data_IF_132518995954
#
_entry.id   IF_132518995954
#
_cell.length_a   1.000
_cell.length_b   1.000
_cell.length_c   1.000
_cell.angle_alpha   90.00
_cell.angle_beta   90.00
_cell.angle_gamma   90.00
#
_symmetry.space_group_name_H-M   'P 1'
#
loop_
_entity.id
_entity.type
_entity.pdbx_description
1 polymer ?
#
# COMPACT_ATOMS: atom_id res chain seq x y z
N UNK A 1 -32.00 -88.57 1.92
CA UNK A 1 -32.17 -87.09 1.90
C UNK A 1 -30.81 -86.36 1.43
N UNK A 2 -30.36 -85.50 0.29
CA UNK A 2 -29.12 -84.62 0.35
C UNK A 2 -29.76 -83.69 0.48
N UNK A 3 -28.82 -82.86 1.51
CA UNK A 3 -29.26 -81.63 2.27
C UNK A 3 -27.94 -80.84 1.29
N UNK A 4 -28.90 -79.47 0.14
CA UNK A 4 -27.78 -78.85 -1.08
C UNK A 4 -27.25 -77.84 0.19
N UNK A 5 -26.21 -77.61 0.33
CA UNK A 5 -25.63 -76.01 0.87
C UNK A 5 -25.33 -75.09 -0.56
N UNK A 6 -25.97 -74.51 0.13
CA UNK A 6 -25.83 -72.74 -1.05
C UNK A 6 -25.02 -72.19 -0.26
N UNK A 7 -23.28 -71.89 -1.13
CA UNK A 7 -22.31 -71.06 -0.54
C UNK A 7 -22.69 -69.25 -0.76
N UNK A 8 -23.21 -68.84 -0.42
CA UNK A 8 -23.14 -67.40 -0.76
C UNK A 8 -21.44 -66.47 -0.70
N UNK A 9 -21.81 -66.25 -2.02
CA UNK A 9 -20.46 -65.54 -2.00
C UNK A 9 -20.63 -64.12 -1.59
N UNK A 10 -20.35 -63.64 -0.88
CA UNK A 10 -20.56 -61.86 -0.51
C UNK A 10 -19.47 -61.47 -1.28
N UNK A 11 -19.04 -60.49 -2.36
CA UNK A 11 -18.86 -59.85 -3.09
C UNK A 11 -18.18 -58.40 -2.44
N UNK A 12 -17.20 -58.21 -1.64
CA UNK A 12 -17.05 -56.87 -1.09
C UNK A 12 -16.49 -55.81 -2.64
N UNK A 13 -17.30 -55.09 -2.75
CA UNK A 13 -16.67 -53.87 -3.74
C UNK A 13 -15.77 -53.18 -2.96
N UNK A 14 -14.70 -53.21 -3.46
CA UNK A 14 -13.73 -52.00 -2.39
C UNK A 14 -14.04 -50.84 -3.48
N UNK A 15 -14.67 -49.56 -2.64
CA UNK A 15 -15.04 -48.63 -3.27
C UNK A 15 -13.11 -47.57 -2.65
N UNK A 16 -12.35 -47.58 -3.91
CA UNK A 16 -10.91 -46.66 -3.61
C UNK A 16 -11.81 -45.34 -3.56
N UNK A 17 -11.90 -45.02 -3.24
CA UNK A 17 -12.01 -43.09 -2.96
C UNK A 17 -10.93 -42.53 -3.82
N UNK A 18 -10.97 -41.90 -4.64
CA UNK A 18 -9.53 -41.38 -5.44
C UNK A 18 -9.47 -40.50 -4.28
N UNK A 19 -8.51 -39.71 -4.53
CA UNK A 19 -7.29 -38.70 -4.17
C UNK A 19 -8.10 -37.42 -4.32
N UNK A 20 -8.77 -36.70 -3.50
CA UNK A 20 -9.29 -35.29 -3.94
C UNK A 20 -8.53 -34.02 -4.73
N UNK A 21 -8.14 -34.38 -5.74
CA UNK A 21 -7.92 -33.37 -7.08
C UNK A 21 -8.25 -31.87 -6.45
N UNK A 22 -7.67 -31.37 -5.97
CA UNK A 22 -7.79 -30.00 -5.78
C UNK A 22 -7.87 -29.31 -7.16
N UNK A 23 -8.61 -28.57 -7.76
CA UNK A 23 -8.52 -27.89 -9.02
C UNK A 23 -7.61 -27.02 -8.71
N UNK A 24 -6.64 -26.84 -9.73
CA UNK A 24 -5.94 -25.51 -10.16
C UNK A 24 -6.69 -24.14 -9.64
N UNK A 25 -5.83 -23.12 -8.72
CA UNK A 25 -6.67 -21.62 -9.07
C UNK A 25 -5.64 -20.74 -9.61
N UNK A 26 -6.55 -20.25 -10.56
CA UNK A 26 -5.93 -19.62 -11.72
C UNK A 26 -6.19 -18.27 -11.35
N UNK A 27 -5.21 -17.21 -11.68
CA UNK A 27 -5.28 -15.60 -11.50
C UNK A 27 -5.21 -15.12 -12.43
N UNK A 28 -5.71 -13.52 -12.68
CA UNK A 28 -5.38 -12.45 -13.56
C UNK A 28 -4.68 -11.51 -12.79
N UNK A 29 -3.55 -11.23 -13.71
CA UNK A 29 -2.49 -10.31 -13.04
C UNK A 29 -2.73 -8.96 -14.11
N UNK A 30 -2.74 -7.95 -12.60
CA UNK A 30 -2.45 -6.38 -13.25
C UNK A 30 -1.86 -5.63 -12.84
N UNK A 31 -1.17 -5.02 -13.54
CA UNK A 31 0.32 -4.26 -13.07
C UNK A 31 -0.47 -2.85 -13.04
N UNK A 32 -0.53 -1.87 -11.98
CA UNK A 32 -0.74 -0.61 -11.58
C UNK A 32 0.09 0.35 -11.35
N UNK A 33 -0.33 1.39 -11.43
CA UNK A 33 0.64 2.97 -10.67
C UNK A 33 -0.02 3.68 -10.30
N UNK A 34 -0.47 3.85 -9.13
CA UNK A 34 -1.12 4.63 -8.40
C UNK A 34 -0.46 5.74 -7.95
N UNK A 35 -0.47 6.74 -9.00
CA UNK A 35 -0.36 8.67 -8.75
C UNK A 35 -0.95 9.29 -8.15
N UNK A 36 -2.34 8.92 -7.95
CA UNK A 36 -3.10 9.83 -7.10
C UNK A 36 -3.32 11.21 -7.98
N UNK A 37 -3.43 10.99 -9.04
CA UNK A 37 -3.26 12.54 -10.12
C UNK A 37 -4.74 12.88 -10.76
N UNK A 38 -5.37 11.66 -10.68
CA UNK A 38 -6.68 11.37 -11.30
C UNK A 38 -7.60 11.98 -9.90
N UNK A 39 -7.25 12.04 -8.56
CA UNK A 39 -8.07 12.41 -7.75
C UNK A 39 -8.37 13.91 -7.26
N UNK A 40 -9.78 13.86 -6.87
CA UNK A 40 -9.96 15.72 -7.06
C UNK A 40 -9.99 15.72 -5.35
N UNK A 41 -9.69 16.93 -4.35
CA UNK A 41 -9.78 16.95 -3.58
C UNK A 41 -9.77 18.74 -3.25
N UNK A 42 -10.66 19.09 -1.97
CA UNK A 42 -10.61 20.37 -1.57
C UNK A 42 -9.20 21.15 -1.13
N UNK A 43 -8.85 21.83 -1.24
CA UNK A 43 -6.89 22.33 -1.05
C UNK A 43 -6.60 22.10 0.06
N UNK A 44 -7.59 22.70 1.14
CA UNK A 44 -7.43 22.84 2.63
C UNK A 44 -7.65 21.60 3.49
N UNK A 45 -8.36 20.55 3.11
CA UNK A 45 -9.14 19.66 3.50
C UNK A 45 -7.73 18.46 3.48
N UNK A 46 -7.91 17.41 4.63
CA UNK A 46 -7.38 16.14 4.47
C UNK A 46 -8.52 15.18 3.89
N UNK A 47 -8.42 14.91 2.76
CA UNK A 47 -9.31 13.46 2.13
C UNK A 47 -9.05 12.71 2.00
N UNK A 48 -9.35 11.71 2.89
CA UNK A 48 -8.85 10.29 2.87
C UNK A 48 -8.97 9.66 1.31
N UNK A 49 -8.15 8.75 0.77
CA UNK A 49 -8.60 8.51 -0.45
C UNK A 49 -9.72 7.39 -0.57
N UNK A 50 -9.73 6.56 0.20
CA UNK A 50 -10.02 5.20 0.39
C UNK A 50 -9.88 4.31 -0.76
N UNK A 51 -11.27 3.74 -1.93
CA UNK A 51 -10.50 2.98 -2.57
C UNK A 51 -10.25 4.01 -4.25
N UNK A 52 -9.07 2.82 -4.29
CA UNK A 52 -8.27 4.21 -5.83
C UNK A 52 -7.56 2.72 -6.27
N UNK A 53 -8.08 2.70 -7.70
CA UNK A 53 -7.79 1.64 -8.34
C UNK A 53 -8.84 0.44 -8.33
N UNK A 54 -8.02 -0.83 -7.56
CA UNK A 54 -7.97 -2.17 -7.36
C UNK A 54 -7.67 -2.68 -6.26
N UNK A 55 -7.05 -1.35 -4.82
CA UNK A 55 -6.78 -1.75 -3.59
C UNK A 55 -7.47 -0.11 -2.96
N UNK A 56 -7.86 -0.51 -1.17
CA UNK A 56 -7.90 0.28 -0.33
C UNK A 56 -6.62 0.66 0.36
N UNK A 57 -7.12 2.35 0.26
CA UNK A 57 -5.88 3.23 1.11
C UNK A 57 -6.47 3.77 2.08
N UNK A 58 -6.02 3.27 3.55
CA UNK A 58 -6.86 3.64 4.64
C UNK A 58 -5.80 4.50 5.31
N UNK A 59 -6.18 5.41 6.24
CA UNK A 59 -6.14 6.31 6.42
C UNK A 59 -4.35 7.11 5.85
N UNK A 60 -4.58 7.16 5.05
CA UNK A 60 -4.21 7.80 3.64
C UNK A 60 -4.98 8.64 3.15
N UNK A 61 -4.18 9.77 3.40
CA UNK A 61 -5.01 11.33 2.60
C UNK A 61 -4.15 11.59 1.10
N UNK A 62 -5.07 12.15 0.62
CA UNK A 62 -5.10 13.14 -0.46
C UNK A 62 -4.17 14.49 -0.45
N UNK A 63 -3.27 14.49 -0.99
CA UNK A 63 -2.21 16.09 -0.65
C UNK A 63 -2.47 16.83 -2.05
N UNK A 64 -3.66 17.51 -2.93
CA UNK A 64 -3.12 17.96 -3.89
C UNK A 64 -2.57 19.12 -3.51
N UNK A 65 -1.46 19.27 -4.54
CA UNK A 65 -0.10 20.09 -5.13
C UNK A 65 -0.99 21.43 -5.59
N UNK A 66 -0.85 22.36 -5.53
CA UNK A 66 -1.75 23.51 -6.08
C UNK A 66 -0.91 24.24 -6.69
N UNK A 67 -1.49 24.68 -8.03
CA UNK A 67 -0.44 25.59 -8.89
C UNK A 67 -0.37 26.66 -8.53
N UNK A 68 0.49 26.78 -7.19
CA UNK A 68 0.78 28.13 -6.31
C UNK A 68 1.95 28.17 -6.87
N UNK A 69 2.70 29.59 -6.55
CA UNK A 69 3.75 29.99 -6.58
C UNK A 69 4.84 29.49 -5.57
N UNK A 70 4.13 28.83 -3.97
CA UNK A 70 5.16 27.98 -3.19
C UNK A 70 5.37 26.91 -3.47
N UNK A 71 6.65 26.69 -3.99
CA UNK A 71 6.78 25.37 -4.26
C UNK A 71 6.55 24.53 -2.98
N UNK A 72 6.14 22.90 -3.23
CA UNK A 72 5.78 22.47 -2.03
C UNK A 72 7.41 22.14 -1.48
N UNK A 73 7.23 21.69 -0.06
CA UNK A 73 8.57 21.17 0.72
C UNK A 73 9.41 19.99 0.12
N UNK A 74 8.54 18.50 -0.60
CA UNK A 74 8.73 17.83 -1.02
C UNK A 74 8.01 17.75 -2.57
N UNK A 75 8.39 17.41 -3.42
CA UNK A 75 7.78 17.85 -5.06
C UNK A 75 7.67 16.05 -5.42
N UNK A 76 6.21 16.10 -5.76
CA UNK A 76 5.70 14.81 -6.35
C UNK A 76 6.29 14.21 -7.12
N UNK A 77 7.08 13.17 -7.72
CA UNK A 77 6.93 11.91 -8.74
C UNK A 77 6.57 12.89 -10.12
N UNK A 78 5.15 12.33 -9.56
CA UNK A 78 4.05 13.01 -10.82
C UNK A 78 3.38 14.06 -10.51
N UNK A 79 3.14 15.32 -11.39
CA UNK A 79 2.68 16.63 -11.02
C UNK A 79 1.07 16.36 -10.74
N UNK A 80 0.79 17.02 -9.94
CA UNK A 80 -0.63 17.18 -9.42
C UNK A 80 -0.91 16.81 -7.81
N UNK A 81 -0.95 15.08 -7.56
CA UNK A 81 -0.86 15.07 -6.38
C UNK A 81 -0.31 14.32 -5.80
N UNK A 82 -0.59 13.83 -4.26
CA UNK A 82 0.64 13.08 -3.68
C UNK A 82 -0.40 12.67 -2.97
N UNK A 83 -0.06 10.98 -2.17
CA UNK A 83 -0.93 10.50 -1.22
C UNK A 83 0.20 11.03 0.48
N UNK A 84 -0.28 11.14 1.64
CA UNK A 84 0.10 11.75 2.47
C UNK A 84 -0.47 11.42 4.42
N UNK A 85 0.50 10.60 5.13
CA UNK A 85 0.25 10.30 6.13
C UNK A 85 1.18 10.54 7.69
N UNK A 86 0.26 10.89 9.03
CA UNK A 86 0.92 11.09 9.66
C UNK A 86 0.51 10.20 10.90
N UNK A 87 1.48 10.30 12.20
CA UNK A 87 0.54 10.13 13.73
C UNK A 87 -0.38 10.24 13.86
N UNK A 88 -0.42 11.71 13.81
CA UNK A 88 -2.07 12.81 13.65
C UNK A 88 -3.17 11.73 13.68
N UNK A 89 -2.97 11.15 12.34
CA UNK A 89 -4.28 10.32 11.51
C UNK A 89 -4.54 9.21 12.70
N UNK A 90 -3.49 8.45 13.34
CA UNK A 90 -4.02 7.09 14.35
C UNK A 90 -4.78 7.34 15.23
N UNK A 91 -4.90 8.53 15.57
CA UNK A 91 -5.82 9.73 16.47
C UNK A 91 -6.97 9.78 16.38
N UNK A 92 -6.73 9.81 14.63
CA UNK A 92 -8.35 10.10 14.10
C UNK A 92 -9.39 9.03 13.93
N UNK A 93 -9.18 8.00 14.72
CA UNK A 93 -9.78 6.68 14.21
C UNK A 93 -9.69 5.83 12.72
N UNK A 94 -8.90 6.82 12.10
CA UNK A 94 -8.74 6.08 10.71
C UNK A 94 -8.17 5.02 10.67
N UNK A 95 -7.24 4.81 11.76
CA UNK A 95 -6.33 3.35 11.98
C UNK A 95 -4.83 3.60 11.15
N UNK A 96 -3.85 2.67 11.46
CA UNK A 96 -2.64 2.98 10.81
C UNK A 96 -2.81 3.26 8.96
N UNK A 97 -2.05 3.98 8.93
CA UNK A 97 -1.87 4.02 6.75
C UNK A 97 -1.79 2.64 6.46
N UNK A 98 -2.41 2.45 5.82
CA UNK A 98 -2.31 0.81 5.62
C UNK A 98 -2.82 1.13 3.76
N UNK A 99 -2.23 -0.30 2.88
CA UNK A 99 -3.13 -0.08 1.68
C UNK A 99 -3.19 -1.47 1.77
N UNK A 100 -4.97 -2.27 1.03
CA UNK A 100 -5.64 -3.60 1.16
C UNK A 100 -5.75 -3.78 0.75
N UNK A 101 -6.47 -5.22 0.63
CA UNK A 101 -7.30 -5.49 -0.30
C UNK A 101 -8.81 -6.21 -0.11
N UNK A 102 -8.74 -5.53 1.66
CA UNK A 102 -10.22 -5.83 1.98
C UNK A 102 -10.42 -3.82 1.67
N UNK A 103 -12.09 -4.43 1.58
CA UNK A 103 -12.81 -3.47 0.66
C UNK A 103 -12.44 -2.97 -0.78
N UNK A 104 -11.61 -4.23 -0.90
CA UNK A 104 -10.95 -3.17 -2.61
C UNK A 104 -12.36 -3.54 -3.49
N UNK A 105 -11.86 -2.65 -4.41
CA UNK A 105 -12.80 -2.92 -5.68
C UNK A 105 -12.14 -4.63 -6.61
N UNK A 106 -13.35 -5.37 -7.32
CA UNK A 106 -12.76 -6.03 -7.94
C UNK A 106 -11.94 -7.47 -7.43
N UNK A 107 -12.64 -7.78 -6.31
CA UNK A 107 -12.55 -9.31 -5.51
C UNK A 107 -10.95 -9.72 -6.14
N UNK A 108 -10.11 -8.57 -5.57
CA UNK A 108 -8.58 -8.84 -5.71
C UNK A 108 -8.06 -9.62 -3.84
N UNK A 109 -7.52 -10.71 -4.51
CA UNK A 109 -7.15 -11.65 -3.41
C UNK A 109 -5.70 -11.36 -2.67
N UNK A 110 -4.96 -10.92 -3.18
CA UNK A 110 -3.61 -10.61 -3.14
C UNK A 110 -3.15 -9.45 -4.13
N UNK A 111 -1.74 -9.18 -3.53
CA UNK A 111 -0.91 -7.68 -4.43
C UNK A 111 0.38 -8.14 -4.37
N UNK A 112 1.35 -8.32 -5.22
CA UNK A 112 2.74 -7.65 -4.81
C UNK A 112 3.10 -6.11 -4.90
N UNK A 113 3.41 -5.97 -3.70
CA UNK A 113 4.35 -4.52 -4.00
C UNK A 113 5.19 -4.12 -4.38
N UNK A 114 5.76 -3.32 -5.57
CA UNK A 114 7.18 -3.39 -6.38
C UNK A 114 7.91 -2.10 -5.72
N UNK A 115 7.44 -1.00 -5.42
CA UNK A 115 8.21 0.26 -5.47
C UNK A 115 7.07 1.72 -5.29
N UNK A 116 7.77 2.46 -4.72
CA UNK A 116 6.92 3.75 -4.68
C UNK A 116 7.94 4.90 -4.55
N UNK A 117 7.38 6.29 -4.52
CA UNK A 117 8.51 7.33 -4.29
C UNK A 117 7.46 7.68 -2.80
N UNK A 118 8.85 9.08 -1.84
CA UNK A 118 8.30 8.93 -0.52
C UNK A 118 9.53 10.62 -0.60
N UNK A 119 8.97 11.10 0.48
CA UNK A 119 9.36 11.86 1.47
C UNK A 119 9.11 12.67 2.23
N UNK A 120 9.54 13.23 3.55
CA UNK A 120 8.63 13.50 4.33
C UNK A 120 8.90 14.92 4.85
N UNK A 121 7.75 15.32 5.77
CA UNK A 121 7.89 16.91 5.62
C UNK A 121 7.48 17.24 7.34
N UNK A 122 7.56 18.39 7.65
CA UNK A 122 7.14 18.94 8.89
C UNK A 122 5.43 19.40 8.33
N UNK A 123 4.35 18.81 8.38
CA UNK A 123 3.12 19.54 8.09
C UNK A 123 2.83 20.89 9.10
N UNK A 124 2.63 21.73 8.42
CA UNK A 124 2.42 23.33 8.67
C UNK A 124 0.78 23.13 8.56
N UNK A 125 0.07 23.58 9.60
CA UNK A 125 -1.60 24.41 9.82
C UNK A 125 -2.21 24.73 8.44
N UNK A 126 -1.56 25.31 7.76
CA UNK A 126 -1.80 26.23 6.67
C UNK A 126 -1.53 26.32 5.13
N UNK A 127 -0.68 24.95 4.48
CA UNK A 127 0.18 24.97 3.55
C UNK A 127 0.61 23.60 3.06
N UNK A 128 0.69 23.34 1.77
CA UNK A 128 1.49 22.07 1.57
C UNK A 128 2.96 22.80 1.57
N UNK A 129 2.97 23.62 1.92
CA UNK A 129 4.42 24.56 2.17
C UNK A 129 5.44 23.80 3.55
N UNK A 130 5.45 22.85 3.33
CA UNK A 130 6.10 21.57 4.40
C UNK A 130 7.78 21.53 4.41
N UNK A 131 7.98 22.10 5.87
CA UNK A 131 9.55 21.63 5.57
C UNK A 131 10.06 20.42 5.23
N UNK A 132 10.66 19.99 4.34
CA UNK A 132 11.32 18.48 4.04
C UNK A 132 12.26 18.43 5.11
N UNK A 133 12.21 16.96 6.00
CA UNK A 133 12.70 16.69 7.02
C UNK A 133 13.52 15.09 6.44
N UNK A 134 14.34 14.70 7.06
CA UNK A 134 14.37 13.45 7.40
C UNK A 134 13.87 12.60 8.15
N UNK A 135 13.46 11.13 7.66
CA UNK A 135 12.95 10.53 8.47
C UNK A 135 13.21 8.91 7.81
N UNK A 136 13.02 7.95 8.46
CA UNK A 136 12.56 6.33 8.37
C UNK A 136 10.90 6.08 8.17
N UNK A 137 10.95 5.63 6.95
CA UNK A 137 9.59 4.93 6.38
C UNK A 137 10.29 3.44 6.48
N UNK A 138 8.92 3.01 7.42
CA UNK A 138 8.81 1.73 7.68
C UNK A 138 7.59 0.38 6.90
N UNK A 139 7.97 -0.27 6.21
CA UNK A 139 7.01 -1.27 5.29
C UNK A 139 6.48 -2.11 5.86
N UNK A 140 5.58 -2.75 6.35
CA UNK A 140 5.14 -4.08 6.76
C UNK A 140 3.73 -4.80 6.24
N UNK A 141 4.50 -6.12 5.60
CA UNK A 141 3.78 -7.06 4.76
C UNK A 141 2.85 -7.97 5.05
N UNK A 142 1.77 -8.30 5.05
CA UNK A 142 1.07 -9.58 5.88
C UNK A 142 -0.06 -10.51 4.61
N UNK A 143 -0.12 -11.78 4.93
CA UNK A 143 -0.76 -12.51 3.97
C UNK A 143 -2.19 -12.36 4.31
N UNK A 144 -2.58 -11.71 5.59
CA UNK A 144 -3.95 -11.38 5.49
C UNK A 144 -4.52 -10.05 5.72
N UNK A 145 -5.64 -9.63 5.72
CA UNK A 145 -6.42 -8.94 5.69
C UNK A 145 -6.08 -8.19 7.30
N UNK A 146 -6.50 -9.00 8.22
CA UNK A 146 -6.38 -8.43 9.48
C UNK A 146 -5.08 -8.20 10.38
N UNK A 147 -3.96 -8.51 9.39
CA UNK A 147 -2.27 -7.73 9.64
C UNK A 147 -1.77 -8.46 10.92
N UNK A 148 -2.17 -10.13 11.07
CA UNK A 148 -1.85 -11.15 12.34
C UNK A 148 -0.65 -11.73 11.57
N UNK A 149 -0.75 -12.24 10.01
CA UNK A 149 0.33 -12.88 9.80
C UNK A 149 1.33 -12.01 8.68
N UNK A 150 2.33 -11.31 9.66
CA UNK A 150 3.58 -10.24 9.10
C UNK A 150 4.38 -11.68 8.28
N UNK A 151 4.94 -11.46 6.92
CA UNK A 151 5.82 -12.10 6.17
C UNK A 151 6.80 -11.00 5.93
N UNK A 152 7.31 -9.67 5.62
CA UNK A 152 7.91 -8.89 5.51
C UNK A 152 8.02 -7.75 6.17
N UNK A 153 9.38 -7.17 6.21
CA UNK A 153 9.28 -5.80 6.95
C UNK A 153 10.42 -5.32 5.95
N UNK A 154 10.86 -3.93 5.71
CA UNK A 154 11.78 -2.99 4.87
C UNK A 154 11.50 -1.81 5.78
N UNK A 155 12.93 -1.28 6.11
CA UNK A 155 12.78 0.12 6.43
C UNK A 155 13.79 1.22 5.14
N UNK A 156 13.13 2.33 4.65
CA UNK A 156 14.08 3.08 3.95
C UNK A 156 14.06 4.72 4.61
N UNK A 157 15.19 5.15 3.86
CA UNK A 157 15.53 6.45 4.80
C UNK A 157 15.75 7.55 4.05
N UNK A 158 14.88 8.25 4.29
CA UNK A 158 14.89 9.73 3.41
C UNK A 158 15.63 10.96 4.07
N UNK A 159 16.80 11.43 3.02
CA UNK A 159 17.52 12.51 3.49
C UNK A 159 17.47 13.65 3.19
N UNK A 160 17.45 14.54 3.92
CA UNK A 160 17.40 15.94 3.21
C UNK A 160 18.61 16.40 3.26
N UNK A 161 19.33 16.92 1.76
CA UNK A 161 20.79 17.74 1.92
C UNK A 161 20.20 19.08 2.28
N UNK A 162 21.09 19.09 3.03
CA UNK A 162 21.21 20.98 3.50
C UNK A 162 20.63 21.71 4.95
N UNK A 163 21.28 22.58 5.00
CA UNK A 163 21.45 22.89 6.15
C UNK A 163 19.61 23.41 5.85
N UNK A 164 18.80 23.18 6.49
CA UNK A 164 17.41 23.55 7.16
C UNK A 164 17.63 24.43 8.29
N UNK A 165 17.50 25.59 7.76
CA UNK A 165 17.86 26.56 8.99
C UNK A 165 16.39 25.98 10.43
N UNK A 166 16.66 25.84 11.19
CA UNK A 166 15.43 25.12 12.08
C UNK A 166 15.50 26.82 12.91
N UNK A 167 13.63 26.86 12.69
CA UNK A 167 12.68 28.04 13.02
C UNK A 167 12.34 26.81 14.26
N UNK A 168 13.03 26.93 15.60
CA UNK A 168 12.28 26.85 16.95
C UNK A 168 11.56 27.85 17.70
N UNK A 169 10.23 27.72 17.70
CA UNK A 169 9.96 29.29 18.71
C UNK A 169 9.86 30.19 17.88
N UNK A 170 9.89 30.52 16.81
CA UNK A 170 9.17 32.08 16.38
C UNK A 170 10.48 33.31 16.75
N UNK A 171 11.21 32.95 16.29
CA UNK A 171 12.47 33.89 15.97
C UNK A 171 13.24 33.20 15.00
N UNK A 172 13.62 34.21 13.57
CA UNK A 172 14.18 33.60 12.63
C UNK A 172 16.07 33.81 13.76
N UNK A 173 16.27 32.94 13.66
CA UNK A 173 18.03 32.95 13.69
C UNK A 173 18.84 32.91 12.24
N UNK A 174 19.23 33.57 12.00
CA UNK A 174 20.35 34.20 10.85
C UNK A 174 19.38 34.27 9.09
N UNK A 175 19.19 35.28 8.65
CA UNK A 175 18.90 35.73 6.89
C UNK A 175 17.83 34.82 6.19
N UNK A 176 17.30 34.98 5.87
CA UNK A 176 16.16 34.26 4.59
C UNK A 176 16.01 33.09 4.83
N UNK A 177 14.61 32.40 4.36
CA UNK A 177 13.92 31.11 4.44
C UNK A 177 14.23 31.03 3.47
N UNK A 178 15.46 29.69 3.40
CA UNK A 178 15.82 29.04 1.98
C UNK A 178 14.50 27.90 2.02
N UNK A 179 13.66 28.40 1.14
CA UNK A 179 12.27 26.89 1.27
C UNK A 179 13.14 25.54 -0.28
N UNK A 180 14.07 25.23 0.81
CA UNK A 180 14.69 24.14 -0.52
C UNK A 180 13.55 22.96 -0.41
N UNK A 181 13.06 23.29 -1.58
CA UNK A 181 12.17 22.34 -2.45
C UNK A 181 13.37 20.37 -2.77
N UNK A 182 12.90 19.64 -1.85
CA UNK A 182 13.31 18.57 -2.15
C UNK A 182 12.26 17.17 -3.23
N UNK A 183 13.16 16.70 -4.26
CA UNK A 183 12.57 15.58 -4.53
C UNK A 183 12.27 14.62 -3.86
N UNK A 184 10.94 13.05 -4.36
CA UNK A 184 11.27 12.12 -3.47
C UNK A 184 12.11 11.25 -4.05
N UNK A 185 12.19 10.32 -3.27
CA UNK A 185 12.76 9.19 -3.30
C UNK A 185 12.62 8.02 -3.74
N UNK A 186 13.16 7.15 -4.15
CA UNK A 186 12.27 5.91 -5.12
C UNK A 186 13.00 4.95 -3.39
N UNK A 187 11.84 4.09 -3.48
CA UNK A 187 11.79 2.77 -2.62
C UNK A 187 11.85 1.63 -3.62
N UNK A 188 12.47 0.92 -3.45
CA UNK A 188 12.37 -0.06 -4.54
C UNK A 188 12.16 -1.34 -3.39
N UNK A 189 10.98 -2.23 -3.56
CA UNK A 189 10.77 -3.46 -2.54
C UNK A 189 11.55 -4.94 -3.12
N UNK A 190 12.17 -5.72 -1.76
CA UNK A 190 12.23 -7.17 -2.19
C UNK A 190 11.48 -7.84 -2.94
N UNK A 191 12.07 -9.08 -3.27
CA UNK A 191 10.95 -10.44 -3.68
C UNK A 191 10.28 -10.93 -2.51
N UNK A 192 10.81 -10.54 -1.26
CA UNK A 192 9.63 -10.84 -0.01
C UNK A 192 8.28 -9.77 0.05
N UNK A 193 8.12 -9.11 -0.74
CA UNK A 193 6.62 -8.50 -0.99
C UNK A 193 5.95 -8.72 -1.82
N UNK A 194 5.51 -9.97 -1.57
CA UNK A 194 4.82 -10.45 -2.39
C UNK A 194 3.80 -11.31 -1.90
N UNK A 195 2.74 -12.10 -2.54
CA UNK A 195 1.27 -12.27 -2.17
C UNK A 195 0.51 -11.59 -0.70
N UNK A 196 0.95 -10.47 -1.12
CA UNK A 196 0.22 -9.49 0.10
C UNK A 196 -1.20 -9.23 0.17
N UNK A 197 -1.90 -9.23 1.22
CA UNK A 197 -3.21 -8.50 1.70
C UNK A 197 -3.32 -7.54 2.30
N UNK A 198 -2.50 -7.20 2.93
CA UNK A 198 -2.20 -5.73 3.77
C UNK A 198 -0.88 -5.32 3.54
N UNK A 199 -0.16 -3.98 3.73
CA UNK A 199 0.60 -3.56 3.88
C UNK A 199 0.59 -2.04 4.82
N UNK A 200 1.47 -1.77 6.07
CA UNK A 200 1.21 -0.65 6.90
C UNK A 200 2.37 -0.03 6.95
N UNK A 201 2.15 1.13 6.86
CA UNK A 201 3.51 2.34 6.51
C UNK A 201 3.67 2.59 8.01
N UNK A 202 5.05 2.90 8.21
CA UNK A 202 4.86 3.85 9.27
C UNK A 202 5.92 4.74 9.23
N UNK A 203 6.02 5.83 10.11
CA UNK A 203 7.02 7.01 10.09
C UNK A 203 7.47 7.69 11.04
N UNK A 204 9.28 7.25 11.19
CA UNK A 204 10.35 7.64 12.32
C UNK A 204 10.69 9.25 12.23
N UNK A 205 10.61 10.29 12.79
CA UNK A 205 11.23 11.35 12.02
C UNK A 205 12.87 11.09 12.84
N UNK A 206 13.77 11.60 12.29
CA UNK A 206 15.40 11.44 12.54
C UNK A 206 15.66 12.72 12.84
N UNK A 207 15.37 13.53 13.11
CA UNK A 207 15.46 15.16 13.81
C UNK A 207 15.15 15.13 15.34
N UNK A 208 15.85 16.70 15.52
CA UNK A 208 15.35 17.30 16.92
C UNK A 208 13.76 17.18 16.82
N UNK A 209 12.66 17.10 15.99
CA UNK A 209 11.77 17.40 15.64
C UNK A 209 10.84 16.03 15.87
N UNK A 210 9.69 16.67 16.87
CA UNK A 210 9.06 15.15 17.48
C UNK A 210 8.69 13.97 16.26
N UNK A 211 8.84 12.91 16.67
CA UNK A 211 7.74 12.31 15.45
C UNK A 211 6.63 12.52 15.37
N UNK A 212 5.84 12.93 16.00
CA UNK A 212 4.55 13.05 16.08
C UNK A 212 3.86 14.05 14.84
N UNK A 213 5.64 15.52 15.06
CA UNK A 213 5.52 16.42 13.62
C UNK A 213 5.82 15.92 11.87
N UNK A 214 6.30 14.41 12.37
CA UNK A 214 6.81 14.61 10.74
C UNK A 214 5.38 13.61 10.15
N UNK A 215 5.06 14.06 8.86
CA UNK A 215 4.33 13.49 7.87
C UNK A 215 5.15 12.83 6.53
N UNK A 216 4.72 11.52 6.15
CA UNK A 216 4.98 10.96 5.24
C UNK A 216 4.29 11.19 4.01
N UNK A 217 5.19 11.46 3.14
CA UNK A 217 4.47 11.55 1.63
C UNK A 217 4.81 10.45 0.36
N UNK A 218 3.58 9.65 0.00
CA UNK A 218 3.86 8.82 -1.28
C UNK A 218 3.16 9.24 -2.46
N UNK A 219 3.91 8.71 -3.39
CA UNK A 219 3.65 8.97 -4.75
C UNK A 219 3.77 7.58 -5.89
N UNK A 220 3.52 7.08 -6.98
CA UNK A 220 4.05 6.77 -7.98
C UNK A 220 3.64 4.97 -7.37
N UNK A 221 3.09 4.93 -6.51
CA UNK A 221 2.99 3.29 -5.65
C UNK A 221 2.49 2.18 -7.21
N UNK A 222 3.80 1.41 -7.48
CA UNK A 222 4.01 0.55 -8.34
C UNK A 222 3.67 -1.08 -7.63
N UNK A 223 2.19 -1.43 -7.79
CA UNK A 223 1.85 -3.01 -7.64
C UNK A 223 1.10 -3.76 -8.87
N UNK A 224 1.13 -5.38 -8.32
CA UNK A 224 0.49 -6.20 -9.53
C UNK A 224 -0.53 -6.50 -8.25
N UNK A 225 -1.41 -6.88 -8.81
CA UNK A 225 -2.77 -7.22 -8.30
C UNK A 225 -3.52 -8.35 -8.86
N UNK A 226 -3.99 -9.50 -8.14
CA UNK A 226 -3.96 -10.97 -8.27
C UNK A 226 -5.69 -11.13 -8.34
N UNK A 227 -6.73 -11.38 -9.27
CA UNK A 227 -7.87 -11.59 -8.90
C UNK A 227 -8.57 -12.97 -9.36
N UNK A 228 -9.05 -13.63 -8.72
CA UNK A 228 -9.12 -15.25 -9.16
C UNK A 228 -10.09 -15.21 -9.96
N UNK A 229 -9.86 -15.78 -11.36
CA UNK A 229 -10.62 -15.96 -12.07
C UNK A 229 -11.30 -17.39 -11.98
N UNK A 230 -12.95 -17.21 -12.61
CA UNK A 230 -13.84 -18.47 -12.34
C UNK A 230 -13.37 -19.91 -13.64
N UNK A 231 -13.23 -20.80 -13.29
CA UNK A 231 -12.97 -21.82 -13.92
C UNK A 231 -14.10 -21.81 -15.27
N UNK A 232 -14.78 -21.50 -14.96
CA UNK A 232 -15.65 -21.83 -15.93
C UNK A 232 -15.74 -20.45 -17.40
N UNK A 233 -14.41 -19.32 -16.89
CA UNK A 233 -13.95 -18.87 -17.95
C UNK A 233 -12.58 -19.15 -19.09
N UNK A 234 -12.58 -21.07 -18.96
CA UNK A 234 -11.16 -21.21 -18.84
C UNK A 234 -11.51 -22.24 -20.42
N UNK A 235 -12.86 -22.51 -20.47
CA UNK A 235 -13.12 -24.06 -21.03
C UNK A 235 -13.60 -23.67 -22.47
N UNK A 236 -13.41 -22.19 -23.05
CA UNK A 236 -14.01 -22.21 -24.28
C UNK A 236 -13.22 -22.60 -25.70
N UNK A 237 -12.04 -22.24 -25.47
CA UNK A 237 -10.84 -22.74 -26.55
C UNK A 237 -10.34 -23.90 -26.91
N UNK A 238 -11.07 -25.22 -26.06
CA UNK A 238 -10.23 -26.19 -26.92
C UNK A 238 -11.50 -27.52 -27.10
N UNK A 239 -12.61 -26.85 -27.53
CA UNK A 239 -13.83 -28.14 -28.34
C UNK A 239 -13.81 -27.33 -29.65
N UNK A 240 -13.21 -27.15 -30.79
CA UNK A 240 -12.93 -26.64 -31.82
C UNK A 240 -11.77 -27.31 -32.54
N UNK A 241 -11.74 -28.41 -32.38
CA UNK A 241 -11.26 -28.71 -33.87
C UNK A 241 -11.53 -30.03 -33.48
#
# INVERSE_FOLDING_TARGET
>A
MLSKITIASALMAATTALPNVVAPTYYSAYRQLACFDSLTGPPVALTQIGQYLDLFFQGIYLVPTLDLPIQPGVKPNTPSNMAGYNLINLATLNGPPTITTQNAAGNVDFFDLESFYYGCVIPTQETIASLPVSCDITVTGYSDTAGTLKTCQQTFEYRVDGVVSTIIGGTPIGSQPVTVSQEMVKATLGAKFKGLRKVVFSVNGRSLVSPLLTAALLDSVLYTSYTKVAQAQILPAVQAI
#
